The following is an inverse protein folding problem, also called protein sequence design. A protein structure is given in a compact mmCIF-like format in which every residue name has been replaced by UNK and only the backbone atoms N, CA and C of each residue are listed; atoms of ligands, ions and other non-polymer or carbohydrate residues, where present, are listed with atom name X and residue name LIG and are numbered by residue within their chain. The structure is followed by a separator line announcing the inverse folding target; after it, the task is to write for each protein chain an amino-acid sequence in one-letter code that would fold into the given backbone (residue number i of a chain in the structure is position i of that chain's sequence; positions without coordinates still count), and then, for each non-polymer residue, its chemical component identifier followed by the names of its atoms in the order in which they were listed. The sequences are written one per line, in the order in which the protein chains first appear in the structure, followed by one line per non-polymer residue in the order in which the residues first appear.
data_IF_446955855102
#
_entry.id   IF_446955855102
#
_cell.length_a   1.000
_cell.length_b   1.000
_cell.length_c   1.000
_cell.angle_alpha   90.00
_cell.angle_beta   90.00
_cell.angle_gamma   90.00
#
_symmetry.space_group_name_H-M   'P 1'
#
loop_
_entity.id
_entity.type
_entity.pdbx_description
1 polymer ?
#
# COMPACT_ATOMS: atom_id res chain seq x y z
N UNK A 1 -21.08 -36.69 69.14
CA UNK A 1 -21.17 -38.50 68.98
C UNK A 1 -20.54 -38.62 67.82
N UNK A 2 -18.70 -38.46 68.01
CA UNK A 2 -18.39 -39.69 67.85
C UNK A 2 -17.98 -40.86 66.46
N UNK A 3 -17.14 -40.73 65.77
CA UNK A 3 -16.57 -41.58 65.79
C UNK A 3 -15.70 -41.45 64.55
N UNK A 4 -14.34 -41.37 65.00
CA UNK A 4 -12.92 -42.50 64.92
C UNK A 4 -12.39 -43.23 63.58
N UNK A 5 -11.86 -42.95 62.92
CA UNK A 5 -10.66 -43.55 62.20
C UNK A 5 -10.70 -45.31 61.60
N UNK A 6 -9.77 -45.58 60.89
CA UNK A 6 -8.64 -45.44 60.44
C UNK A 6 -7.61 -45.31 58.91
N UNK A 7 -6.42 -45.10 58.98
CA UNK A 7 -5.73 -45.09 58.17
C UNK A 7 -5.11 -46.80 57.09
N UNK A 8 -5.11 -46.54 56.04
CA UNK A 8 -3.91 -47.53 55.74
C UNK A 8 -2.97 -46.88 54.85
N UNK A 9 -1.59 -46.66 55.13
CA UNK A 9 -1.13 -47.05 54.29
C UNK A 9 -0.55 -47.76 53.16
N UNK A 10 -0.21 -47.12 52.19
CA UNK A 10 0.14 -48.29 50.83
C UNK A 10 1.29 -47.25 50.22
N UNK A 11 2.63 -47.90 50.65
CA UNK A 11 3.67 -47.03 49.50
C UNK A 11 3.71 -47.50 48.22
N UNK A 12 3.76 -47.17 47.47
CA UNK A 12 4.09 -47.37 45.93
C UNK A 12 5.42 -46.80 45.44
N UNK A 13 6.28 -48.03 45.56
CA UNK A 13 7.68 -47.52 44.77
C UNK A 13 7.27 -46.68 43.37
N UNK A 14 7.50 -45.51 42.74
CA UNK A 14 7.53 -45.11 41.49
C UNK A 14 9.03 -45.43 40.93
N UNK A 15 9.16 -46.32 39.91
CA UNK A 15 10.58 -46.21 39.43
C UNK A 15 10.41 -44.90 38.06
N UNK A 16 11.47 -44.25 38.54
CA UNK A 16 11.70 -42.88 37.64
C UNK A 16 12.42 -43.83 36.49
N UNK A 17 11.69 -43.62 35.39
CA UNK A 17 12.67 -43.80 34.33
C UNK A 17 12.96 -42.78 33.27
N UNK A 18 14.25 -42.98 33.64
CA UNK A 18 15.24 -41.05 32.63
C UNK A 18 15.30 -41.70 31.36
N UNK A 19 14.39 -41.14 30.43
CA UNK A 19 14.44 -41.34 29.04
C UNK A 19 15.54 -40.24 28.51
N UNK A 20 16.73 -40.74 28.53
CA UNK A 20 17.64 -39.82 28.10
C UNK A 20 17.29 -39.45 26.55
N UNK A 21 16.33 -38.75 26.38
CA UNK A 21 16.27 -37.82 24.74
C UNK A 21 17.71 -37.42 24.29
N UNK A 22 18.27 -38.58 23.44
CA UNK A 22 19.40 -37.98 22.58
C UNK A 22 18.67 -37.03 21.26
N UNK A 23 19.12 -35.48 21.82
CA UNK A 23 19.44 -35.11 20.61
C UNK A 23 19.86 -35.41 19.47
N UNK A 24 18.95 -35.12 18.18
CA UNK A 24 19.94 -35.82 17.12
C UNK A 24 21.16 -34.85 16.67
N UNK A 25 21.75 -34.77 16.88
CA UNK A 25 23.21 -34.09 16.14
C UNK A 25 22.65 -33.39 14.47
N UNK A 26 22.90 -32.32 14.58
CA UNK A 26 22.44 -31.30 13.53
C UNK A 26 22.39 -31.73 12.05
N UNK A 27 21.29 -31.87 11.82
CA UNK A 27 20.74 -31.63 10.19
C UNK A 27 21.94 -30.69 9.81
N UNK A 28 22.64 -30.68 8.47
CA UNK A 28 23.36 -29.82 8.37
C UNK A 28 22.62 -28.73 7.76
N UNK A 29 22.75 -27.69 7.87
CA UNK A 29 21.70 -26.16 7.64
C UNK A 29 21.56 -26.31 6.38
N UNK A 30 20.28 -26.84 5.95
CA UNK A 30 19.54 -26.57 4.58
C UNK A 30 20.03 -25.09 3.85
N UNK A 31 20.84 -25.17 3.00
CA UNK A 31 20.29 -23.89 2.21
C UNK A 31 18.99 -22.97 1.87
N UNK A 32 18.81 -21.98 2.51
CA UNK A 32 17.08 -21.62 2.26
C UNK A 32 17.02 -21.71 0.60
N UNK A 33 15.88 -22.86 0.63
CA UNK A 33 15.39 -22.65 -0.78
C UNK A 33 15.33 -21.11 -1.43
N UNK A 34 15.89 -21.25 -2.72
CA UNK A 34 15.97 -19.82 -3.07
C UNK A 34 14.45 -19.19 -3.70
N UNK A 35 14.39 -18.28 -3.21
CA UNK A 35 13.14 -17.27 -3.07
C UNK A 35 12.83 -17.07 -4.50
N UNK A 36 11.30 -17.26 -4.97
CA UNK A 36 11.34 -16.51 -6.06
C UNK A 36 11.24 -15.61 -6.25
N UNK A 37 11.84 -14.88 -7.28
CA UNK A 37 12.13 -13.59 -7.93
C UNK A 37 10.81 -12.79 -8.00
N UNK A 38 10.84 -11.85 -7.16
CA UNK A 38 9.91 -11.04 -7.50
C UNK A 38 8.55 -11.46 -5.83
N UNK A 39 9.01 -12.25 -5.54
CA UNK A 39 7.71 -12.74 -4.17
C UNK A 39 8.03 -11.44 -3.02
N UNK A 40 9.24 -10.56 -3.08
CA UNK A 40 9.18 -9.51 -1.89
C UNK A 40 8.05 -8.30 -1.91
N UNK A 41 7.83 -8.72 -0.69
CA UNK A 41 6.58 -7.94 -0.43
C UNK A 41 7.05 -6.91 0.63
N UNK A 42 6.26 -5.33 0.29
CA UNK A 42 6.65 -4.39 1.10
C UNK A 42 6.16 -4.14 2.53
N UNK A 43 6.22 -3.35 3.31
CA UNK A 43 6.23 -2.80 4.65
C UNK A 43 4.48 -3.24 4.96
N UNK A 44 3.80 -2.75 3.87
CA UNK A 44 2.39 -3.12 3.31
C UNK A 44 1.87 -4.44 3.45
N UNK A 45 2.90 -5.13 2.75
CA UNK A 45 2.36 -6.38 2.50
C UNK A 45 2.33 -6.48 0.82
N UNK A 46 2.28 -5.39 -0.20
CA UNK A 46 2.20 -5.16 -1.22
C UNK A 46 3.37 -5.85 -2.18
N UNK A 47 2.91 -6.46 -3.25
CA UNK A 47 3.76 -6.65 -4.27
C UNK A 47 4.51 -5.80 -5.25
N UNK A 48 5.50 -4.92 -4.87
CA UNK A 48 6.20 -4.75 -5.97
C UNK A 48 6.65 -5.07 -7.22
N UNK A 49 7.03 -5.83 -7.66
CA UNK A 49 7.00 -6.67 -8.51
C UNK A 49 5.83 -6.60 -9.36
N UNK A 50 4.75 -6.82 -9.06
CA UNK A 50 3.68 -6.95 -9.89
C UNK A 50 2.86 -5.51 -9.77
N UNK A 51 3.95 -4.41 -9.73
CA UNK A 51 3.27 -3.70 -9.79
C UNK A 51 2.26 -2.38 -9.16
N UNK A 52 1.98 -3.50 -7.61
CA UNK A 52 1.54 -3.07 -6.48
C UNK A 52 2.06 -1.47 -5.68
N UNK A 53 1.71 -0.91 -5.16
CA UNK A 53 1.36 0.12 -3.76
C UNK A 53 0.66 0.30 -2.52
N UNK A 54 0.64 0.49 -1.73
CA UNK A 54 0.18 0.65 -0.89
C UNK A 54 -0.73 2.23 -0.96
N UNK A 55 -1.90 2.09 -1.19
CA UNK A 55 -2.51 3.39 -1.09
C UNK A 55 -3.19 3.83 0.26
N UNK A 56 -2.82 4.93 0.79
CA UNK A 56 -3.49 5.30 1.84
C UNK A 56 -5.02 6.10 1.80
N UNK A 57 -5.57 6.43 0.98
CA UNK A 57 -6.64 7.13 0.32
C UNK A 57 -7.55 5.64 0.19
N UNK A 58 -7.42 4.37 0.08
CA UNK A 58 -7.78 3.32 -0.05
C UNK A 58 -7.47 2.37 1.12
N UNK A 59 -6.15 2.32 1.53
CA UNK A 59 -6.07 1.34 3.19
C UNK A 59 -5.78 0.14 2.49
N UNK A 60 -5.30 0.09 0.98
CA UNK A 60 -5.16 -1.12 0.26
C UNK A 60 -3.81 -1.21 -0.52
N UNK A 61 -3.55 -2.31 -0.90
CA UNK A 61 -2.35 -2.53 -2.23
C UNK A 61 -3.43 -2.40 -3.70
N UNK A 62 -2.77 -1.74 -4.08
CA UNK A 62 -3.19 -1.35 -5.55
C UNK A 62 -2.68 -0.88 -6.38
N UNK A 63 -2.80 -1.42 -7.86
CA UNK A 63 -1.93 -1.41 -9.17
C UNK A 63 -2.58 0.18 -9.19
N UNK A 64 -1.32 1.18 -9.54
CA UNK A 64 -2.19 2.72 -9.75
C UNK A 64 -2.74 3.15 -11.24
N UNK A 65 -2.10 2.19 -12.25
CA UNK A 65 -2.64 1.75 -13.84
C UNK A 65 -3.95 1.51 -13.58
N UNK A 66 -4.32 0.80 -12.67
CA UNK A 66 -5.51 0.20 -13.27
C UNK A 66 -6.66 0.85 -12.61
N UNK A 67 -6.31 1.00 -11.03
CA UNK A 67 -7.33 1.44 -10.20
C UNK A 67 -7.23 2.98 -10.37
N UNK A 68 -6.63 3.81 -10.81
CA UNK A 68 -7.01 5.54 -10.25
C UNK A 68 -6.63 5.97 -12.45
N UNK A 69 -6.95 7.21 -11.87
CA UNK A 69 -7.51 8.03 -12.67
C UNK A 69 -5.83 8.88 -13.26
N UNK A 70 -5.48 8.40 -14.70
CA UNK A 70 -4.26 8.99 -15.39
C UNK A 70 -4.22 10.42 -15.47
N UNK A 71 -2.92 10.73 -14.95
CA UNK A 71 -2.81 12.46 -15.45
C UNK A 71 -1.27 12.42 -16.13
N UNK A 72 -1.93 12.86 -17.32
CA UNK A 72 -0.81 13.26 -18.16
C UNK A 72 0.35 14.56 -18.06
N UNK A 73 1.60 14.58 -18.29
CA UNK A 73 2.35 15.91 -17.74
C UNK A 73 1.63 16.93 -19.08
N UNK A 74 1.59 18.25 -18.85
CA UNK A 74 1.40 19.12 -19.56
C UNK A 74 2.52 19.83 -20.19
N UNK A 75 3.98 19.60 -19.40
CA UNK A 75 4.85 20.13 -20.22
C UNK A 75 5.16 19.01 -21.33
N UNK A 76 5.66 19.69 -22.58
CA UNK A 76 6.53 18.91 -23.36
C UNK A 76 8.08 18.55 -22.95
N UNK A 77 8.22 17.30 -23.35
CA UNK A 77 9.63 17.07 -23.27
C UNK A 77 10.85 17.74 -23.94
N UNK A 78 11.76 18.52 -23.42
CA UNK A 78 12.98 19.47 -24.26
C UNK A 78 13.12 18.59 -25.36
N UNK A 79 13.65 16.96 -25.30
CA UNK A 79 14.24 16.24 -26.31
C UNK A 79 12.98 14.79 -26.08
N UNK A 80 13.24 14.20 -28.04
CA UNK A 80 12.40 13.24 -27.93
C UNK A 80 12.84 11.87 -27.35
N UNK A 81 13.86 11.98 -26.69
CA UNK A 81 14.83 10.93 -25.94
C UNK A 81 14.15 10.80 -24.36
N UNK A 82 13.28 12.14 -23.71
CA UNK A 82 13.34 12.33 -22.50
C UNK A 82 12.10 11.03 -22.04
N UNK A 83 12.21 10.60 -20.92
CA UNK A 83 10.99 10.20 -20.44
C UNK A 83 9.94 10.98 -20.03
N UNK A 84 8.64 10.20 -20.31
CA UNK A 84 8.02 11.32 -19.81
C UNK A 84 7.06 9.92 -18.78
N UNK A 85 6.44 10.47 -17.59
CA UNK A 85 6.09 9.77 -16.51
C UNK A 85 4.02 10.65 -16.33
N UNK A 86 2.97 9.65 -16.66
CA UNK A 86 1.87 9.85 -15.82
C UNK A 86 2.29 9.79 -14.21
N UNK A 87 1.25 10.69 -13.54
CA UNK A 87 0.81 10.34 -12.63
C UNK A 87 -0.73 9.96 -12.40
N UNK A 88 -1.14 9.09 -11.40
CA UNK A 88 -2.15 8.24 -10.68
C UNK A 88 -2.81 9.02 -10.04
N UNK A 89 -4.02 9.06 -10.06
CA UNK A 89 -5.27 9.60 -8.73
C UNK A 89 -5.90 8.52 -8.07
N UNK A 90 -5.92 8.46 -7.03
CA UNK A 90 -6.60 7.26 -6.26
C UNK A 90 -7.64 8.34 -5.28
N UNK A 91 -8.97 7.64 -5.04
CA UNK A 91 -10.02 8.87 -3.99
C UNK A 91 -10.30 7.42 -3.35
N UNK A 92 -11.01 8.27 -1.89
CA UNK A 92 -11.37 7.74 -0.76
C UNK A 92 -12.66 7.14 -1.52
N UNK A 93 -13.18 6.27 -1.16
CA UNK A 93 -14.78 5.65 -1.18
C UNK A 93 -15.85 6.87 -1.19
N UNK A 94 -15.36 7.89 -0.21
CA UNK A 94 -16.57 9.27 0.19
C UNK A 94 -15.57 10.25 -1.05
N UNK A 95 -14.82 9.96 -1.41
CA UNK A 95 -13.86 11.26 -1.92
C UNK A 95 -13.57 12.26 -1.13
N UNK A 96 -13.60 12.15 0.40
CA UNK A 96 -12.64 13.10 1.17
C UNK A 96 -11.40 13.05 1.00
N UNK A 97 -10.94 12.10 0.21
CA UNK A 97 -9.00 12.05 0.53
C UNK A 97 -9.05 11.92 -1.09
N UNK A 98 -8.08 12.90 -2.14
CA UNK A 98 -7.48 11.80 -2.97
C UNK A 98 -5.81 11.48 -2.96
N UNK A 99 -5.34 10.45 -3.41
CA UNK A 99 -3.66 10.45 -3.40
C UNK A 99 -3.29 10.65 -4.83
N UNK A 100 -2.06 11.63 -4.65
CA UNK A 100 -1.01 11.42 -5.81
C UNK A 100 0.01 10.16 -6.05
N UNK A 101 0.13 9.14 -6.81
CA UNK A 101 0.69 8.56 -6.92
C UNK A 101 1.80 9.30 -7.85
N UNK A 102 3.14 9.56 -7.93
CA UNK A 102 3.95 9.97 -8.87
C UNK A 102 5.19 9.22 -9.21
N UNK A 103 5.48 9.41 -9.72
CA UNK A 103 7.33 9.26 -9.95
C UNK A 103 7.97 9.87 -9.12
N UNK A 104 7.26 11.17 -9.10
CA UNK A 104 8.41 12.64 -8.32
C UNK A 104 7.76 12.83 -6.93
N UNK A 105 8.52 11.72 -5.99
CA UNK A 105 8.11 11.99 -4.58
C UNK A 105 8.00 13.54 -4.14
N UNK A 106 7.83 14.69 -4.18
CA UNK A 106 7.99 16.10 -4.46
C UNK A 106 6.06 15.99 -4.74
N UNK A 107 5.22 15.17 -5.70
CA UNK A 107 4.07 15.49 -6.13
C UNK A 107 3.02 14.16 -5.69
N UNK A 108 3.86 12.98 -4.80
CA UNK A 108 3.24 12.34 -4.59
C UNK A 108 2.48 12.34 -2.72
N UNK A 109 1.37 11.96 -2.32
CA UNK A 109 0.76 12.15 -1.24
C UNK A 109 -0.91 12.16 -1.57
N UNK A 110 -0.99 12.18 0.05
CA UNK A 110 -2.88 12.39 0.15
C UNK A 110 -3.17 13.88 0.31
N UNK A 111 -4.05 13.90 -0.54
CA UNK A 111 -4.77 15.37 -0.28
C UNK A 111 -5.88 15.50 0.47
N UNK A 112 -6.25 16.41 0.87
CA UNK A 112 -7.65 16.50 1.67
C UNK A 112 -8.98 16.97 0.74
N UNK A 113 -10.15 16.95 1.11
CA UNK A 113 -11.03 17.50 -0.13
C UNK A 113 -11.65 19.08 0.57
N UNK A 114 -10.95 19.98 0.07
CA UNK A 114 -11.29 21.08 0.25
C UNK A 114 -13.05 22.03 -0.20
N UNK A 115 -13.33 22.28 0.26
CA UNK A 115 -14.73 22.84 0.25
C UNK A 115 -14.43 24.49 -0.46
N UNK A 116 -14.26 24.40 -1.83
CA UNK A 116 -14.22 25.80 -2.97
C UNK A 116 -15.48 26.50 -2.34
N UNK A 117 -15.40 27.89 -2.27
CA UNK A 117 -16.28 28.80 -2.33
C UNK A 117 -17.02 28.88 -4.12
N UNK A 118 -16.16 28.70 -5.05
CA UNK A 118 -16.46 28.40 -6.32
C UNK A 118 -17.57 27.12 -6.63
N UNK A 119 -18.01 26.54 -6.06
CA UNK A 119 -17.87 25.19 -5.84
C UNK A 119 -17.44 24.12 -6.77
N UNK A 120 -16.34 24.38 -7.01
CA UNK A 120 -15.07 23.08 -7.55
C UNK A 120 -14.50 22.46 -6.54
N UNK A 121 -14.72 21.11 -7.16
CA UNK A 121 -14.15 19.80 -6.73
C UNK A 121 -12.68 19.96 -6.30
N UNK A 122 -12.23 19.99 -5.22
CA UNK A 122 -10.93 20.40 -5.14
C UNK A 122 -9.91 19.68 -3.57
N UNK A 123 -8.98 19.12 -3.70
CA UNK A 123 -8.25 18.56 -3.30
C UNK A 123 -7.09 19.21 -2.58
N UNK A 124 -6.42 19.60 -1.37
CA UNK A 124 -5.18 20.49 -1.60
C UNK A 124 -4.49 19.29 -0.14
N UNK A 125 -2.78 19.74 -0.22
CA UNK A 125 -2.41 19.45 0.60
C UNK A 125 -0.83 20.21 0.41
N UNK A 126 -0.28 20.68 1.52
CA UNK A 126 0.57 22.01 0.90
C UNK A 126 0.05 22.99 -0.38
N UNK A 127 1.05 22.80 -1.28
CA UNK A 127 1.28 23.55 -2.49
C UNK A 127 0.54 23.09 -3.62
N UNK A 128 0.36 21.64 -3.06
CA UNK A 128 -0.29 20.43 -4.29
C UNK A 128 -1.52 21.00 -3.87
N UNK A 129 -2.59 20.78 -5.18
CA UNK A 129 -3.46 21.25 -5.50
C UNK A 129 -4.03 20.19 -6.54
N UNK A 130 -5.04 19.37 -6.44
CA UNK A 130 -5.87 18.89 -7.42
C UNK A 130 -7.43 19.08 -7.32
N UNK A 131 -7.49 19.94 -8.65
CA UNK A 131 -8.74 20.12 -9.05
C UNK A 131 -9.42 19.85 -10.15
N UNK A 132 -11.23 19.68 -10.05
CA UNK A 132 -11.30 18.94 -11.56
C UNK A 132 -12.36 20.33 -11.88
N UNK A 133 -11.45 20.44 -13.25
CA UNK A 133 -12.34 22.18 -14.04
C UNK A 133 -12.47 21.40 -15.24
N UNK A 134 -13.89 22.00 -16.02
CA UNK A 134 -14.33 21.35 -16.68
C UNK A 134 -14.78 19.77 -17.04
N UNK A 135 -14.57 19.27 -15.82
CA UNK A 135 -14.78 17.79 -15.73
C UNK A 135 -13.60 16.67 -16.16
N UNK A 136 -12.57 17.64 -16.47
CA UNK A 136 -11.15 16.43 -15.96
C UNK A 136 -10.06 16.92 -14.86
N UNK A 137 -9.43 16.52 -14.38
CA UNK A 137 -8.50 16.54 -12.91
C UNK A 137 -7.43 17.08 -13.73
N UNK A 138 -6.93 18.12 -12.64
CA UNK A 138 -5.64 19.03 -12.81
C UNK A 138 -5.05 18.89 -11.52
N UNK A 139 -3.84 18.66 -11.66
CA UNK A 139 -2.86 18.47 -10.61
C UNK A 139 -1.81 19.96 -11.08
N UNK A 140 -1.98 20.52 -10.05
CA UNK A 140 -1.31 22.01 -9.76
C UNK A 140 0.32 21.66 -8.38
N UNK A 141 0.80 22.97 -9.24
CA UNK A 141 1.88 23.11 -7.89
C UNK A 141 2.04 24.78 -7.16
N UNK A 142 1.07 25.18 -6.39
CA UNK A 142 0.89 26.57 -6.13
C UNK A 142 -0.61 26.66 -7.32
N UNK A 143 0.20 27.50 -8.54
CA UNK A 143 -0.50 28.21 -9.77
C UNK A 143 -0.28 27.79 -10.81
N UNK A 144 0.80 26.41 -10.43
CA UNK A 144 1.40 26.20 -11.79
C UNK A 144 0.58 24.78 -12.11
N UNK A 145 0.14 24.47 -13.67
CA UNK A 145 -0.37 23.38 -13.89
C UNK A 145 0.78 22.66 -14.41
N UNK A 146 1.09 21.14 -13.54
CA UNK A 146 1.60 20.38 -13.88
C UNK A 146 1.34 18.74 -14.62
N UNK A 147 0.19 18.74 -14.44
CA UNK A 147 -0.39 17.33 -15.00
C UNK A 147 -2.05 17.74 -14.73
N UNK A 148 -2.51 17.22 -16.29
CA UNK A 148 -3.96 16.92 -16.51
C UNK A 148 -4.38 15.48 -17.25
N UNK A 149 -5.63 15.47 -16.83
CA UNK A 149 -6.48 14.00 -17.26
C UNK A 149 -6.67 14.22 -18.86
N UNK A 150 -6.25 13.01 -19.30
CA UNK A 150 -6.87 13.46 -21.19
C UNK A 150 -8.10 12.74 -21.20
N UNK A 151 -8.55 14.09 -22.04
CA UNK A 151 -9.94 13.87 -22.49
C UNK A 151 -10.31 12.59 -23.19
N UNK A 152 -10.91 11.92 -23.00
CA UNK A 152 -11.45 10.67 -24.00
C UNK A 152 -11.83 10.78 -24.80
N UNK A 153 -12.15 12.52 -25.52
CA UNK A 153 -13.39 12.44 -26.78
C UNK A 153 -12.33 12.71 -28.01
N UNK A 154 -11.15 12.44 -27.64
CA UNK A 154 -10.17 12.23 -29.16
C UNK A 154 -9.61 10.97 -29.47
N UNK A 155 -10.98 10.48 -30.02
CA UNK A 155 -10.42 8.87 -30.80
C UNK A 155 -12.22 8.04 -31.59
N UNK A 156 -12.78 8.84 -31.98
CA UNK A 156 -13.83 8.50 -32.70
C UNK A 156 -13.88 9.67 -34.34
N UNK A 157 -12.81 9.43 -34.89
CA UNK A 157 -13.12 9.59 -36.77
C UNK A 157 -12.45 8.42 -36.74
#
# INVERSE_FOLDING_TARGET
MTSSKPALLSAALSSVLLCACAAPAGAPDADPAPRPIGADRDAHGCLPAAGQRWSEALGACVQPFSAGVRLNPVRKPANPSEAVFSSFVLFSPDAARAEVMSVEPALSGVLARERAKDGAERWRSGELVLERRSGLLELLKGTELLYREESTKAGQD
#
